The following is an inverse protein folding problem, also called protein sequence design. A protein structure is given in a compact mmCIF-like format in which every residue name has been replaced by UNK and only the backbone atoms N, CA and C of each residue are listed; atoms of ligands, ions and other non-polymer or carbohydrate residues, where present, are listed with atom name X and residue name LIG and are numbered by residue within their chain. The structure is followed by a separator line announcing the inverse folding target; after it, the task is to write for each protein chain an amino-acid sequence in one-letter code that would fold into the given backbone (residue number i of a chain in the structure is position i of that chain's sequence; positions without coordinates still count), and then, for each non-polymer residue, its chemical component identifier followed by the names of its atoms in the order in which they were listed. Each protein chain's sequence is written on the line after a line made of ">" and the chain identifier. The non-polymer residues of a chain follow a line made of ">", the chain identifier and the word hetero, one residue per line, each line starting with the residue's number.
data_IF_273137496606
#
_entry.id   IF_273137496606
#
_cell.length_a   1.000
_cell.length_b   1.000
_cell.length_c   1.000
_cell.angle_alpha   90.00
_cell.angle_beta   90.00
_cell.angle_gamma   90.00
#
_symmetry.space_group_name_H-M   'P 1'
#
loop_
_entity.id
_entity.type
_entity.pdbx_description
1 polymer ?
#
# COMPACT_ATOMS: atom_id res chain seq x y z
N UNK A 1 -25.79 -10.03 37.08
CA UNK A 1 -27.01 -8.95 36.81
C UNK A 1 -26.48 -8.62 35.39
N UNK A 2 -27.68 -9.22 34.66
CA UNK A 2 -27.69 -9.06 32.63
C UNK A 2 -27.16 -7.56 32.44
N UNK A 3 -26.39 -7.06 31.48
CA UNK A 3 -26.20 -5.70 31.55
C UNK A 3 -28.04 -5.31 30.40
N UNK A 4 -27.84 -4.27 31.20
CA UNK A 4 -29.50 -3.31 30.83
C UNK A 4 -29.74 -3.14 29.24
N UNK A 5 -29.80 -3.52 28.31
CA UNK A 5 -29.88 -3.61 26.99
C UNK A 5 -30.84 -1.95 26.73
N UNK A 6 -29.44 -1.37 26.57
CA UNK A 6 -30.09 0.04 25.95
C UNK A 6 -30.87 0.23 25.02
N UNK A 7 -31.81 0.73 25.13
CA UNK A 7 -33.03 1.12 24.16
C UNK A 7 -32.57 1.76 22.92
N UNK A 8 -32.61 1.24 21.76
CA UNK A 8 -32.20 1.99 20.70
C UNK A 8 -33.13 2.96 20.37
N UNK A 9 -32.53 4.46 19.69
CA UNK A 9 -33.08 5.46 19.68
C UNK A 9 -34.01 5.16 17.97
N UNK A 10 -34.73 6.28 18.53
CA UNK A 10 -36.29 6.23 17.56
C UNK A 10 -35.61 6.54 15.77
N UNK A 11 -34.44 7.43 16.13
CA UNK A 11 -33.82 8.36 15.04
C UNK A 11 -32.85 7.04 14.46
N UNK A 12 -32.49 5.56 14.85
CA UNK A 12 -31.50 4.67 13.79
C UNK A 12 -32.73 3.63 13.58
N UNK A 13 -33.88 4.13 13.37
CA UNK A 13 -34.99 3.08 12.46
C UNK A 13 -34.70 2.45 11.77
N UNK A 14 -34.32 3.41 10.71
CA UNK A 14 -33.36 3.05 9.52
C UNK A 14 -32.11 2.29 9.42
N UNK A 15 -31.21 2.30 10.69
CA UNK A 15 -30.35 1.38 10.63
C UNK A 15 -30.62 0.01 11.10
N UNK A 16 -31.28 -0.13 12.29
CA UNK A 16 -32.29 -1.22 12.12
C UNK A 16 -32.30 -2.51 11.20
N UNK A 17 -33.95 -1.13 10.12
CA UNK A 17 -33.72 -2.04 9.45
C UNK A 17 -33.00 -2.43 8.44
N UNK A 18 -31.74 -1.64 8.26
CA UNK A 18 -30.90 -2.45 7.58
C UNK A 18 -29.96 -3.37 7.78
N UNK A 19 -29.74 -3.01 9.36
CA UNK A 19 -28.85 -4.34 10.15
C UNK A 19 -29.84 -6.22 9.96
N UNK A 20 -31.38 -5.70 10.07
CA UNK A 20 -32.28 -6.70 9.77
C UNK A 20 -32.36 -7.30 8.42
N UNK A 21 -32.18 -6.52 7.48
CA UNK A 21 -32.16 -6.40 5.91
C UNK A 21 -30.88 -7.16 5.66
N UNK A 22 -29.64 -7.32 6.69
CA UNK A 22 -27.85 -7.60 6.55
C UNK A 22 -28.08 -9.15 6.86
N UNK A 23 -29.67 -9.26 8.30
CA UNK A 23 -29.47 -10.66 8.76
C UNK A 23 -29.82 -11.43 7.72
N UNK A 24 -30.98 -11.25 7.23
CA UNK A 24 -31.26 -11.57 6.34
C UNK A 24 -31.02 -12.14 4.61
N UNK A 25 -29.25 -11.43 4.56
CA UNK A 25 -28.83 -11.17 3.29
C UNK A 25 -27.48 -12.22 3.77
N UNK A 26 -27.14 -11.87 5.09
CA UNK A 26 -26.23 -13.43 5.39
C UNK A 26 -27.18 -14.78 5.46
N UNK A 27 -28.18 -14.42 5.68
CA UNK A 27 -28.97 -16.20 6.13
C UNK A 27 -28.83 -16.60 4.55
N UNK A 28 -29.31 -15.85 3.50
CA UNK A 28 -29.84 -15.90 2.08
C UNK A 28 -28.30 -16.45 1.43
N UNK A 29 -26.96 -15.80 1.50
CA UNK A 29 -25.39 -16.10 1.47
C UNK A 29 -25.21 -17.59 1.63
N UNK A 30 -25.62 -17.58 2.83
CA UNK A 30 -25.16 -18.96 3.83
C UNK A 30 -25.94 -20.19 3.77
N UNK A 31 -26.57 -19.93 3.11
CA UNK A 31 -28.27 -21.26 2.62
C UNK A 31 -28.56 -21.61 4.19
N UNK A 32 -28.42 -20.61 4.85
CA UNK A 32 -28.78 -20.77 7.00
C UNK A 32 -30.16 -20.08 6.98
N UNK A 33 -31.27 -20.58 7.65
CA UNK A 33 -32.32 -19.43 8.29
C UNK A 33 -31.52 -18.16 8.97
N UNK A 34 -32.82 -16.89 8.72
CA UNK A 34 -32.14 -16.18 9.71
C UNK A 34 -32.06 -16.46 11.15
N UNK A 35 -32.83 -17.35 11.91
CA UNK A 35 -32.73 -17.70 12.72
C UNK A 35 -31.15 -18.18 13.18
N UNK A 36 -30.68 -18.57 12.94
CA UNK A 36 -29.18 -19.56 12.74
C UNK A 36 -28.08 -18.59 12.60
N UNK A 37 -27.98 -17.00 12.33
CA UNK A 37 -27.19 -16.33 11.82
C UNK A 37 -27.43 -15.63 13.30
N UNK A 38 -25.88 -15.32 13.74
CA UNK A 38 -25.89 -14.62 15.05
C UNK A 38 -26.42 -13.60 15.01
N UNK A 39 -26.54 -13.70 15.99
CA UNK A 39 -27.15 -11.37 16.43
C UNK A 39 -25.85 -10.70 16.04
N UNK A 40 -25.67 -9.56 15.17
CA UNK A 40 -24.68 -8.71 15.26
C UNK A 40 -24.89 -7.55 16.55
N UNK A 41 -23.73 -7.72 16.75
CA UNK A 41 -22.95 -7.13 18.05
C UNK A 41 -22.78 -5.22 17.81
N UNK A 42 -23.60 -4.34 17.85
CA UNK A 42 -22.91 -3.10 17.78
C UNK A 42 -22.09 -2.81 19.04
N UNK A 43 -21.25 -2.22 18.39
CA UNK A 43 -19.89 -1.95 19.24
C UNK A 43 -20.25 -0.55 20.14
N UNK A 44 -20.26 -0.45 20.84
CA UNK A 44 -20.22 1.13 22.26
C UNK A 44 -19.81 2.07 21.68
N UNK A 45 -18.64 2.34 20.69
CA UNK A 45 -18.05 3.43 20.15
C UNK A 45 -19.09 3.60 18.89
N UNK A 46 -19.85 2.59 17.91
CA UNK A 46 -20.65 2.61 16.98
C UNK A 46 -21.71 3.52 17.54
N UNK A 47 -22.05 3.01 18.56
CA UNK A 47 -23.18 3.68 19.36
C UNK A 47 -23.47 5.40 19.68
N UNK A 48 -22.51 5.43 19.80
CA UNK A 48 -21.86 6.82 20.07
C UNK A 48 -21.23 7.90 18.78
N UNK A 49 -21.54 7.17 17.93
CA UNK A 49 -21.21 7.98 16.44
C UNK A 49 -22.30 7.97 15.81
N UNK A 50 -23.64 7.20 16.24
CA UNK A 50 -24.94 7.53 15.79
C UNK A 50 -25.98 8.51 16.53
N UNK A 51 -25.13 9.12 17.60
CA UNK A 51 -25.71 10.50 18.61
C UNK A 51 -25.38 11.10 17.83
N UNK A 52 -24.67 11.09 16.42
CA UNK A 52 -24.77 12.63 15.46
C UNK A 52 -26.25 12.51 14.53
N UNK A 53 -26.72 13.72 15.02
CA UNK A 53 -28.50 14.16 14.75
C UNK A 53 -28.41 14.06 13.05
N UNK A 54 -29.05 13.65 11.98
CA UNK A 54 -29.07 13.51 10.66
C UNK A 54 -29.62 15.10 10.15
N UNK A 55 -30.38 15.88 11.41
CA UNK A 55 -31.43 17.04 11.29
C UNK A 55 -30.22 18.28 10.64
N UNK A 56 -30.62 18.86 9.50
CA UNK A 56 -29.66 19.53 8.98
C UNK A 56 -28.74 19.14 7.34
N UNK A 57 -28.75 18.17 7.59
CA UNK A 57 -27.90 17.15 7.18
C UNK A 57 -28.51 17.83 5.41
N UNK A 58 -27.56 17.59 3.87
CA UNK A 58 -28.48 17.44 2.89
C UNK A 58 -28.47 16.42 2.20
N UNK A 59 -29.31 15.60 1.25
CA UNK A 59 -29.85 14.34 0.47
C UNK A 59 -28.09 13.59 0.51
N UNK A 60 -27.17 14.15 -0.06
CA UNK A 60 -26.03 13.67 -0.92
C UNK A 60 -25.12 13.40 1.17
N UNK A 61 -25.24 14.35 1.81
CA UNK A 61 -24.27 14.26 2.73
C UNK A 61 -24.81 12.84 3.94
N UNK A 62 -26.24 12.90 3.63
CA UNK A 62 -26.98 11.42 4.67
C UNK A 62 -26.44 10.59 4.00
N UNK A 63 -26.35 10.46 2.36
CA UNK A 63 -25.92 9.07 1.49
C UNK A 63 -24.69 8.78 1.79
N UNK A 64 -23.53 9.68 1.65
CA UNK A 64 -22.45 9.72 2.10
C UNK A 64 -22.00 8.98 3.27
N UNK A 65 -22.74 9.41 4.55
CA UNK A 65 -22.82 9.38 5.44
C UNK A 65 -23.38 7.85 6.16
N UNK A 66 -24.34 7.44 5.31
CA UNK A 66 -25.07 6.12 5.22
C UNK A 66 -24.18 5.01 4.74
N UNK A 67 -23.04 5.40 3.53
CA UNK A 67 -22.57 4.81 2.53
C UNK A 67 -20.88 4.38 3.97
N UNK A 68 -20.79 5.37 4.35
CA UNK A 68 -19.40 5.18 5.52
C UNK A 68 -20.07 4.27 6.68
N UNK A 69 -21.23 4.16 7.31
CA UNK A 69 -21.85 3.73 8.36
C UNK A 69 -22.02 2.18 7.73
N UNK A 70 -22.42 2.21 6.63
CA UNK A 70 -22.14 0.41 5.77
C UNK A 70 -21.18 -0.26 6.12
N UNK A 71 -20.04 0.46 5.82
CA UNK A 71 -18.82 0.30 5.88
C UNK A 71 -17.93 0.11 7.14
N UNK A 72 -18.75 0.59 7.91
CA UNK A 72 -18.58 0.77 9.43
C UNK A 72 -18.95 -0.36 10.25
N UNK A 73 -20.15 -0.76 9.71
CA UNK A 73 -20.91 -1.39 9.84
C UNK A 73 -20.71 -2.73 9.52
N UNK A 74 -19.89 -3.07 8.45
CA UNK A 74 -19.31 -4.18 7.80
C UNK A 74 -18.36 -4.85 8.45
N UNK A 75 -17.26 -3.40 9.08
CA UNK A 75 -15.88 -3.44 9.82
C UNK A 75 -16.79 -4.38 11.14
N UNK A 76 -17.32 -3.84 11.70
CA UNK A 76 -17.42 -3.92 13.52
C UNK A 76 -18.46 -5.57 13.44
N UNK A 77 -18.86 -5.99 12.34
CA UNK A 77 -19.13 -7.42 12.63
C UNK A 77 -18.09 -8.17 12.61
N UNK A 78 -18.10 -9.02 13.57
CA UNK A 78 -17.21 -9.81 14.07
C UNK A 78 -18.28 -11.01 13.65
N UNK A 79 -17.86 -12.45 12.92
CA UNK A 79 -18.81 -13.79 13.03
C UNK A 79 -17.91 -14.50 14.17
N UNK A 80 -18.61 -15.35 15.00
CA UNK A 80 -17.95 -15.72 16.48
C UNK A 80 -16.69 -16.94 16.08
N UNK A 81 -16.49 -17.31 14.28
CA UNK A 81 -15.79 -17.87 14.16
C UNK A 81 -14.79 -17.90 12.94
N UNK A 82 -13.54 -17.03 13.74
CA UNK A 82 -12.20 -17.17 13.35
C UNK A 82 -11.96 -17.52 11.71
N UNK A 83 -11.87 -17.30 10.51
CA UNK A 83 -11.36 -17.70 9.93
C UNK A 83 -10.33 -16.90 8.65
N UNK A 84 -10.87 -15.83 8.91
CA UNK A 84 -10.05 -14.34 8.03
C UNK A 84 -11.04 -12.81 8.21
N UNK A 85 -10.55 -11.84 8.39
CA UNK A 85 -10.98 -10.71 9.30
C UNK A 85 -11.35 -9.83 7.65
N UNK A 86 -12.37 -9.29 7.76
CA UNK A 86 -13.16 -8.69 6.14
C UNK A 86 -12.82 -7.27 6.74
N UNK A 87 -11.78 -6.65 7.03
CA UNK A 87 -10.96 -5.19 7.57
C UNK A 87 -10.30 -5.04 6.59
N UNK A 88 -9.89 -6.08 5.97
CA UNK A 88 -8.84 -5.54 4.21
C UNK A 88 -9.65 -5.48 3.40
N UNK A 89 -10.54 -5.82 3.21
CA UNK A 89 -11.93 -5.85 2.01
C UNK A 89 -12.44 -4.38 2.28
N UNK A 90 -12.96 -4.03 3.69
CA UNK A 90 -13.32 -2.01 3.67
C UNK A 90 -12.46 -1.47 3.82
N UNK A 91 -11.45 -1.69 4.28
CA UNK A 91 -10.04 -1.24 4.29
C UNK A 91 -9.89 0.00 2.46
N UNK A 92 -9.84 -0.80 1.69
CA UNK A 92 -10.23 -0.48 0.16
C UNK A 92 -11.30 0.82 -0.38
N UNK A 93 -12.06 0.86 0.79
CA UNK A 93 -13.50 2.14 0.76
C UNK A 93 -13.06 2.71 1.73
N UNK A 94 -11.87 2.37 2.66
CA UNK A 94 -11.87 4.02 4.03
C UNK A 94 -11.93 5.49 3.38
N UNK A 95 -11.19 5.02 2.12
CA UNK A 95 -11.15 6.57 1.97
C UNK A 95 -11.11 6.29 0.35
N UNK A 96 -12.34 6.82 -0.21
CA UNK A 96 -12.22 6.50 -1.71
C UNK A 96 -12.14 8.30 -2.16
N UNK A 97 -10.98 7.63 -2.86
CA UNK A 97 -10.22 8.84 -4.17
C UNK A 97 -11.25 8.60 -5.47
N UNK A 98 -11.69 10.12 -5.68
CA UNK A 98 -13.21 10.46 -6.45
C UNK A 98 -13.07 9.32 -8.05
N UNK A 99 -12.37 8.30 -8.44
CA UNK A 99 -12.48 8.01 -9.16
C UNK A 99 -12.99 6.44 -8.91
N UNK A 100 -12.75 6.17 -7.54
CA UNK A 100 -13.01 5.23 -6.92
C UNK A 100 -14.34 4.23 -7.24
N UNK A 101 -14.19 2.90 -7.74
CA UNK A 101 -15.89 2.42 -7.78
C UNK A 101 -16.59 2.46 -7.03
N UNK A 102 -18.07 3.09 -7.02
CA UNK A 102 -19.06 3.34 -6.20
C UNK A 102 -19.88 1.57 -5.40
N UNK A 103 -20.23 1.73 -4.15
CA UNK A 103 -20.98 0.52 -3.75
C UNK A 103 -21.84 1.07 -3.50
N UNK A 104 -23.35 0.20 -3.80
CA UNK A 104 -25.29 0.90 -3.14
C UNK A 104 -25.65 -0.51 -3.38
N UNK A 105 -26.46 -0.26 -2.98
CA UNK A 105 -27.42 -1.88 -2.40
C UNK A 105 -27.77 -2.22 -3.78
N UNK A 106 -27.79 -2.03 -4.92
CA UNK A 106 -27.63 -2.48 -6.21
C UNK A 106 -26.31 -3.48 -6.84
N UNK A 107 -25.45 -2.72 -6.67
CA UNK A 107 -24.39 -3.24 -6.82
C UNK A 107 -23.49 -4.41 -5.98
N UNK A 108 -24.41 -4.48 -4.56
CA UNK A 108 -23.75 -5.07 -3.70
C UNK A 108 -23.51 -6.55 -4.14
N UNK A 109 -24.55 -7.20 -4.54
CA UNK A 109 -24.44 -8.95 -4.74
C UNK A 109 -23.09 -8.92 -5.82
N UNK A 110 -22.96 -8.27 -7.22
CA UNK A 110 -21.79 -8.02 -7.92
C UNK A 110 -20.77 -8.18 -7.30
N UNK A 111 -20.36 -6.95 -6.36
CA UNK A 111 -19.19 -6.69 -5.44
C UNK A 111 -19.04 -7.90 -4.77
N UNK A 112 -20.38 -8.58 -4.40
CA UNK A 112 -20.04 -9.92 -3.06
C UNK A 112 -19.08 -10.91 -4.04
N UNK A 113 -19.93 -11.53 -5.48
CA UNK A 113 -19.35 -12.08 -6.29
C UNK A 113 -17.84 -12.03 -6.77
N UNK A 114 -17.55 -10.64 -6.98
CA UNK A 114 -15.96 -10.29 -7.34
C UNK A 114 -15.03 -10.26 -6.23
N UNK A 115 -15.51 -10.34 -4.58
CA UNK A 115 -14.62 -10.15 -3.36
C UNK A 115 -14.11 -11.91 -3.15
N UNK A 116 -15.52 -12.54 -3.69
CA UNK A 116 -15.27 -13.86 -3.80
C UNK A 116 -14.35 -14.89 -4.68
N UNK A 117 -14.34 -13.76 -6.00
CA UNK A 117 -13.39 -14.10 -7.09
C UNK A 117 -12.14 -13.88 -6.81
N UNK A 118 -11.55 -12.89 -5.95
CA UNK A 118 -10.48 -12.46 -6.07
C UNK A 118 -9.99 -13.45 -4.80
N UNK A 119 -10.72 -13.48 -3.37
CA UNK A 119 -10.16 -14.45 -2.66
C UNK A 119 -10.11 -15.77 -3.15
N UNK A 120 -10.97 -16.31 -3.89
CA UNK A 120 -10.38 -17.61 -4.69
C UNK A 120 -8.80 -17.67 -5.37
N UNK A 121 -8.99 -16.36 -6.19
CA UNK A 121 -7.75 -16.03 -7.24
C UNK A 121 -6.39 -16.03 -6.04
N UNK A 122 -6.91 -15.66 -4.76
CA UNK A 122 -5.60 -15.64 -4.14
C UNK A 122 -5.14 -16.77 -2.95
N UNK A 123 -6.21 -18.03 -3.37
CA UNK A 123 -5.92 -18.84 -2.66
C UNK A 123 -4.69 -20.11 -3.46
N UNK A 124 -5.51 -19.80 -4.81
CA UNK A 124 -5.16 -20.55 -5.94
C UNK A 124 -3.55 -19.89 -6.26
N UNK A 125 -3.36 -18.88 -6.47
CA UNK A 125 -2.16 -18.18 -6.30
C UNK A 125 -1.46 -18.43 -5.08
N UNK A 126 -1.94 -18.60 -4.18
CA UNK A 126 -0.85 -18.65 -2.88
C UNK A 126 -0.76 -16.96 -1.99
N UNK A 127 -1.61 -16.16 -2.48
CA UNK A 127 -1.08 -14.29 -2.25
C UNK A 127 -1.86 -14.36 -1.24
N UNK A 128 -1.27 -12.97 -0.79
CA UNK A 128 -1.73 -12.74 0.88
C UNK A 128 -2.99 -11.54 0.22
N UNK A 129 -4.30 -11.66 0.34
CA UNK A 129 -5.10 -10.67 0.53
C UNK A 129 -4.91 -9.17 0.49
N UNK A 130 -3.89 -9.29 1.59
CA UNK A 130 -3.01 -7.84 1.92
C UNK A 130 -2.23 -7.15 0.96
N UNK A 131 -1.65 -7.92 0.19
CA UNK A 131 -1.16 -7.67 -0.90
C UNK A 131 -1.98 -6.81 -1.83
N UNK A 132 -3.13 -7.29 -2.14
CA UNK A 132 -4.03 -6.73 -2.92
C UNK A 132 -4.39 -5.40 -2.54
N UNK A 133 -4.86 -5.37 -1.45
CA UNK A 133 -5.63 -3.61 -0.41
C UNK A 133 -4.55 -2.99 -0.66
N UNK A 134 -3.02 -3.20 -0.47
CA UNK A 134 -2.44 -2.21 -0.30
C UNK A 134 -2.45 -1.83 -1.66
N UNK A 135 -2.06 -2.39 -2.71
CA UNK A 135 -2.51 -1.84 -4.19
C UNK A 135 -3.55 -1.34 -4.63
N UNK A 136 -4.51 -1.75 -3.86
CA UNK A 136 -5.68 -0.61 -4.22
C UNK A 136 -6.23 0.23 -3.25
N UNK A 137 -5.56 0.65 -2.44
CA UNK A 137 -5.51 1.43 -1.21
C UNK A 137 -6.36 2.49 -1.65
N UNK A 138 -7.80 2.84 -1.62
CA UNK A 138 -8.85 4.21 -1.68
C UNK A 138 -9.37 3.77 -3.49
N UNK A 139 -8.94 2.67 -3.83
CA UNK A 139 -9.05 2.69 -5.55
C UNK A 139 -10.40 1.85 -5.53
N UNK A 140 -10.94 1.00 -4.52
CA UNK A 140 -12.09 0.08 -4.20
C UNK A 140 -11.64 -1.35 -5.01
N UNK A 141 -12.30 -2.32 -4.68
CA UNK A 141 -12.26 -3.53 -5.60
C UNK A 141 -11.53 -3.55 -6.77
N UNK A 142 -10.55 -4.20 -7.16
CA UNK A 142 -9.50 -4.19 -8.53
C UNK A 142 -10.71 -5.09 -9.58
N UNK A 143 -10.52 -4.82 -10.86
CA UNK A 143 -11.42 -5.63 -12.15
C UNK A 143 -10.41 -6.90 -11.61
N UNK A 144 -11.48 -8.11 -11.81
CA UNK A 144 -10.94 -9.70 -11.43
C UNK A 144 -10.45 -9.89 -12.40
N UNK A 145 -10.48 -9.87 -13.90
CA UNK A 145 -9.49 -9.68 -15.26
C UNK A 145 -8.50 -9.09 -15.32
N UNK A 146 -8.51 -8.10 -14.73
CA UNK A 146 -6.41 -7.19 -14.70
C UNK A 146 -5.77 -8.21 -13.50
N UNK A 147 -6.75 -8.12 -12.38
CA UNK A 147 -6.00 -9.05 -11.55
C UNK A 147 -5.71 -10.49 -11.39
N UNK A 148 -6.57 -11.31 -12.33
CA UNK A 148 -6.04 -12.59 -12.73
C UNK A 148 -5.56 -12.77 -13.71
N UNK A 149 -5.52 -11.72 -14.73
CA UNK A 149 -3.96 -11.44 -15.90
C UNK A 149 -2.58 -11.22 -15.16
N UNK A 150 -2.77 -10.60 -13.92
CA UNK A 150 -1.52 -10.04 -13.01
C UNK A 150 -0.84 -11.26 -12.37
N UNK A 151 -1.93 -11.92 -11.74
CA UNK A 151 -1.27 -13.36 -11.15
C UNK A 151 -0.87 -14.22 -12.08
N UNK A 152 -1.58 -14.16 -13.09
CA UNK A 152 -0.88 -15.46 -14.25
C UNK A 152 -0.01 -14.71 -14.83
N UNK A 153 0.74 -13.11 -14.49
CA UNK A 153 1.79 -13.19 -15.16
C UNK A 153 3.15 -12.97 -14.19
N UNK A 154 2.90 -12.93 -13.27
CA UNK A 154 3.38 -13.30 -12.08
C UNK A 154 4.12 -14.40 -11.78
N UNK A 155 2.99 -15.19 -11.95
CA UNK A 155 3.21 -16.91 -11.69
C UNK A 155 4.57 -17.28 -13.51
N UNK A 156 4.21 -17.00 -14.58
CA UNK A 156 4.84 -16.79 -15.68
C UNK A 156 6.19 -16.66 -16.01
N UNK A 157 6.59 -15.57 -15.13
CA UNK A 157 7.41 -14.80 -15.11
C UNK A 157 8.24 -15.23 -13.66
N UNK A 158 7.99 -16.18 -12.90
CA UNK A 158 8.84 -16.33 -11.77
C UNK A 158 9.09 -14.71 -11.03
N UNK A 159 8.08 -14.03 -11.02
CA UNK A 159 7.87 -12.68 -10.30
C UNK A 159 7.40 -12.98 -8.64
N UNK A 160 7.90 -12.49 -7.99
CA UNK A 160 7.47 -12.21 -6.59
C UNK A 160 5.85 -10.71 -6.85
N UNK A 161 5.28 -11.28 -6.38
CA UNK A 161 3.66 -10.64 -6.64
C UNK A 161 4.15 -9.47 -5.61
N UNK A 162 4.60 -9.81 -4.50
CA UNK A 162 4.90 -8.01 -3.56
C UNK A 162 5.59 -7.64 -3.60
N UNK A 163 6.87 -7.72 -4.54
CA UNK A 163 7.79 -6.53 -5.77
C UNK A 163 6.58 -5.53 -5.79
N UNK A 164 5.67 -6.48 -6.84
CA UNK A 164 4.90 -5.23 -7.74
C UNK A 164 3.85 -5.19 -6.93
N UNK A 165 3.19 -5.17 -6.06
CA UNK A 165 2.42 -5.01 -5.31
C UNK A 165 3.04 -3.86 -4.06
N UNK A 166 3.88 -3.75 -4.01
CA UNK A 166 5.00 -2.41 -3.43
C UNK A 166 5.03 -1.37 -4.10
N UNK A 167 5.71 -1.97 -5.15
CA UNK A 167 5.65 -0.81 -6.66
C UNK A 167 4.65 0.02 -6.89
N UNK A 168 3.58 -0.50 -6.66
CA UNK A 168 1.90 -0.35 -7.41
C UNK A 168 0.92 0.42 -6.04
N UNK A 169 1.62 0.30 -4.90
CA UNK A 169 0.80 0.76 -3.42
C UNK A 169 -0.11 1.68 -3.77
N UNK A 170 -1.32 1.42 -3.75
CA UNK A 170 -2.52 2.83 -4.19
C UNK A 170 -2.57 3.32 -5.58
N UNK A 171 -1.70 2.64 -6.57
CA UNK A 171 -1.99 2.87 -7.74
C UNK A 171 -2.57 1.92 -8.99
N UNK A 172 -3.38 0.70 -7.76
CA UNK A 172 -3.99 0.17 -8.35
C UNK A 172 -3.33 -1.27 -9.57
N UNK A 173 -3.79 -2.19 -9.85
CA UNK A 173 -3.56 -2.80 -10.91
C UNK A 173 -2.73 -2.46 -12.27
N UNK A 174 -1.65 -2.67 -12.26
CA UNK A 174 -0.29 -2.12 -13.19
C UNK A 174 -1.23 -2.67 -14.58
N UNK A 175 -0.87 -2.77 -15.47
CA UNK A 175 -0.66 -2.82 -16.97
C UNK A 175 0.08 -4.10 -16.90
N UNK A 176 0.15 -5.02 -17.12
CA UNK A 176 0.85 -6.02 -18.06
C UNK A 176 2.09 -5.61 -18.83
N UNK A 177 1.59 -4.97 -19.54
CA UNK A 177 2.62 -4.77 -21.18
C UNK A 177 3.69 -3.86 -20.54
N UNK A 178 3.20 -3.23 -19.68
CA UNK A 178 3.96 -2.03 -19.22
C UNK A 178 5.07 -2.94 -17.78
N UNK A 179 4.97 -3.89 -17.42
CA UNK A 179 5.58 -5.07 -16.67
C UNK A 179 6.61 -6.02 -17.45
N UNK A 180 5.68 -6.65 -18.86
CA UNK A 180 6.96 -6.81 -19.31
C UNK A 180 7.59 -6.14 -19.88
N UNK A 181 7.53 -5.08 -20.40
CA UNK A 181 8.71 -4.21 -20.75
C UNK A 181 9.64 -4.06 -19.70
N UNK A 182 9.42 -3.89 -18.60
CA UNK A 182 9.98 -3.83 -17.42
C UNK A 182 10.88 -5.06 -17.24
N UNK A 183 10.35 -6.18 -17.39
CA UNK A 183 11.22 -7.49 -17.24
C UNK A 183 11.76 -7.78 -18.29
N UNK A 184 11.80 -7.54 -19.40
CA UNK A 184 12.62 -7.79 -20.76
C UNK A 184 13.75 -6.55 -19.86
N UNK A 185 13.51 -5.33 -20.19
CA UNK A 185 14.43 -4.54 -19.60
C UNK A 185 15.60 -5.11 -18.53
N UNK A 186 15.18 -5.57 -17.34
CA UNK A 186 15.83 -5.93 -16.34
C UNK A 186 16.28 -6.87 -16.62
N UNK A 187 15.90 -8.19 -17.94
CA UNK A 187 16.82 -9.26 -18.24
C UNK A 187 17.77 -8.88 -19.25
N UNK A 188 17.87 -8.17 -20.18
CA UNK A 188 18.66 -7.54 -20.72
C UNK A 188 19.70 -6.77 -20.42
N UNK A 189 19.74 -6.19 -19.54
CA UNK A 189 20.64 -5.49 -18.36
C UNK A 189 20.88 -6.00 -17.51
N UNK A 190 20.70 -7.37 -16.95
CA UNK A 190 21.29 -8.61 -15.96
C UNK A 190 20.98 -7.79 -14.91
N UNK A 191 19.95 -6.76 -14.25
CA UNK A 191 19.25 -6.10 -12.87
C UNK A 191 18.40 -6.87 -12.31
N UNK A 192 18.09 -7.38 -11.03
CA UNK A 192 17.32 -7.88 -10.23
C UNK A 192 15.83 -6.98 -10.18
N UNK A 193 14.73 -7.47 -10.97
CA UNK A 193 13.50 -7.15 -10.95
C UNK A 193 13.34 -6.23 -9.53
N UNK A 194 14.03 -7.06 -8.49
CA UNK A 194 12.99 -6.70 -7.32
C UNK A 194 13.59 -5.59 -6.48
N UNK A 195 15.46 -4.86 -7.22
CA UNK A 195 15.80 -3.88 -7.30
C UNK A 195 15.25 -2.72 -7.62
N UNK A 196 14.29 -2.53 -8.75
CA UNK A 196 13.59 -1.77 -9.57
C UNK A 196 12.08 -1.55 -9.01
N UNK A 197 11.95 -2.29 -8.58
CA UNK A 197 10.75 -2.34 -7.69
C UNK A 197 10.72 -1.88 -6.38
N UNK A 198 11.48 -2.16 -5.62
CA UNK A 198 12.02 -1.74 -4.45
C UNK A 198 12.26 -0.19 -4.58
N UNK A 199 12.77 0.50 -5.20
CA UNK A 199 13.33 1.62 -5.62
C UNK A 199 11.61 2.28 -6.31
N UNK A 200 11.13 1.77 -6.50
CA UNK A 200 9.87 2.41 -7.35
C UNK A 200 8.68 1.84 -6.35
N UNK A 201 8.82 1.84 -5.06
CA UNK A 201 7.68 1.27 -3.87
C UNK A 201 6.76 2.36 -3.87
N UNK A 202 5.60 2.52 -4.09
CA UNK A 202 4.52 3.32 -4.58
C UNK A 202 4.98 4.61 -5.52
N UNK A 203 5.32 4.04 -6.85
CA UNK A 203 5.41 5.26 -7.29
C UNK A 203 5.27 4.65 -8.84
N UNK A 204 5.16 3.30 -8.96
CA UNK A 204 4.46 2.90 -10.37
C UNK A 204 5.35 1.93 -11.11
N UNK A 205 5.47 2.15 -12.46
CA UNK A 205 6.44 1.17 -13.02
C UNK A 205 7.40 2.30 -13.74
N UNK A 206 8.58 2.38 -13.53
CA UNK A 206 9.17 3.47 -14.05
C UNK A 206 9.33 3.22 -15.72
N UNK A 207 9.32 4.52 -16.19
CA UNK A 207 10.00 5.06 -17.36
C UNK A 207 11.14 4.59 -18.10
N UNK A 208 11.29 3.39 -19.01
CA UNK A 208 12.46 2.64 -19.42
C UNK A 208 13.38 4.00 -19.84
N UNK A 209 13.33 4.96 -20.35
CA UNK A 209 14.41 5.76 -20.52
C UNK A 209 15.50 6.31 -19.60
N UNK A 210 14.97 6.81 -18.28
CA UNK A 210 14.97 7.04 -16.83
C UNK A 210 15.90 5.78 -16.39
N UNK A 211 15.28 4.32 -16.75
CA UNK A 211 15.97 3.48 -16.60
C UNK A 211 17.36 3.30 -17.00
N UNK A 212 17.54 3.58 -18.42
CA UNK A 212 18.15 3.53 -19.19
C UNK A 212 19.78 4.48 -19.32
N UNK A 213 19.23 5.49 -18.89
CA UNK A 213 20.03 6.76 -18.45
C UNK A 213 20.68 6.38 -16.86
N UNK A 214 20.01 5.98 -16.00
CA UNK A 214 20.63 5.83 -14.52
C UNK A 214 21.92 4.63 -14.92
N UNK A 215 21.41 3.58 -16.17
CA UNK A 215 22.57 2.43 -15.74
C UNK A 215 22.89 3.28 -16.83
N UNK A 216 23.38 3.71 -17.26
CA UNK A 216 24.11 3.88 -18.68
C UNK A 216 25.49 4.93 -17.76
N UNK A 217 24.76 5.88 -17.11
CA UNK A 217 25.57 6.47 -15.81
C UNK A 217 26.09 5.53 -14.91
N UNK A 218 25.81 4.52 -14.53
CA UNK A 218 26.15 3.46 -13.38
C UNK A 218 27.48 2.90 -14.04
N UNK A 219 27.39 2.29 -15.58
CA UNK A 219 28.02 1.59 -16.78
C UNK A 219 29.27 2.73 -16.81
N UNK A 220 29.05 3.56 -17.32
CA UNK A 220 30.24 5.21 -16.96
C UNK A 220 31.24 5.20 -16.26
N UNK A 221 30.49 5.42 -15.07
CA UNK A 221 31.20 5.70 -13.78
C UNK A 221 31.68 4.60 -12.92
N UNK A 222 31.44 3.55 -13.50
CA UNK A 222 31.54 1.73 -13.05
C UNK A 222 30.85 1.88 -11.49
N UNK A 223 29.80 2.39 -11.27
CA UNK A 223 28.94 1.74 -10.25
C UNK A 223 28.22 1.17 -10.11
N UNK A 224 27.77 -0.30 -9.41
CA UNK A 224 26.96 -1.01 -9.15
C UNK A 224 25.19 -0.08 -8.76
N UNK A 225 24.23 -0.75 -9.68
CA UNK A 225 23.15 -0.10 -9.93
C UNK A 225 22.68 -0.72 -8.89
N UNK A 226 22.45 -1.71 -8.05
CA UNK A 226 22.40 -2.29 -7.00
C UNK A 226 22.59 -0.87 -5.65
N UNK A 227 23.41 -0.08 -5.57
CA UNK A 227 24.21 0.53 -4.22
C UNK A 227 22.88 2.12 -4.93
N UNK A 228 22.70 2.31 -6.03
CA UNK A 228 21.62 3.39 -6.42
C UNK A 228 20.19 3.08 -5.98
N UNK A 229 20.59 1.83 -6.23
CA UNK A 229 18.66 1.43 -6.25
C UNK A 229 18.23 1.51 -4.59
N UNK A 230 19.33 0.79 -3.96
CA UNK A 230 19.27 0.16 -2.11
C UNK A 230 19.11 2.05 -1.72
N UNK A 231 19.93 2.94 -2.17
CA UNK A 231 19.91 4.57 -1.72
C UNK A 231 18.46 4.69 -1.93
N UNK A 232 17.95 4.49 -3.20
CA UNK A 232 16.38 5.17 -3.80
C UNK A 232 15.86 4.21 -3.15
N UNK A 233 15.29 3.54 -2.27
CA UNK A 233 14.24 2.89 -1.90
C UNK A 233 13.10 3.26 -1.49
N UNK A 234 11.72 3.66 -2.58
CA UNK A 234 10.60 3.77 -2.31
C UNK A 234 10.68 5.95 -2.69
N UNK A 235 11.95 5.90 -3.53
CA UNK A 235 11.64 7.52 -4.28
C UNK A 235 12.12 7.34 -5.26
N UNK A 236 12.02 6.32 -6.18
CA UNK A 236 12.12 6.32 -7.38
C UNK A 236 13.64 6.69 -7.99
N UNK A 237 13.61 6.85 -9.61
CA UNK A 237 14.62 6.75 -10.51
C UNK A 237 15.46 8.11 -9.68
N UNK A 238 16.26 8.25 -9.48
CA UNK A 238 17.27 9.44 -9.59
C UNK A 238 17.39 10.18 -10.31
N UNK A 239 17.58 11.81 -10.67
CA UNK A 239 18.13 12.15 -11.39
C UNK A 239 19.87 11.72 -12.08
N UNK A 240 20.26 11.51 -12.84
CA UNK A 240 21.89 11.32 -13.09
C UNK A 240 22.44 12.73 -13.01
N UNK A 241 22.11 13.57 -12.72
CA UNK A 241 23.11 15.28 -12.77
C UNK A 241 23.27 15.72 -11.02
N UNK A 242 22.20 14.89 -10.26
CA UNK A 242 22.61 14.59 -8.72
C UNK A 242 23.59 13.34 -8.16
N UNK A 243 23.67 12.36 -9.26
CA UNK A 243 24.44 11.61 -9.07
C UNK A 243 25.92 11.61 -9.31
N UNK A 244 26.12 12.56 -10.12
CA UNK A 244 27.09 13.78 -11.08
C UNK A 244 27.93 14.22 -9.73
N UNK A 245 26.84 14.75 -9.53
CA UNK A 245 27.34 16.11 -8.37
C UNK A 245 27.86 15.16 -6.85
N UNK A 246 27.19 14.27 -6.89
CA UNK A 246 27.68 13.60 -5.20
C UNK A 246 29.30 12.44 -6.23
N UNK A 247 29.01 12.26 -7.11
CA UNK A 247 30.74 11.50 -7.66
C UNK A 247 31.39 12.73 -7.46
N UNK A 248 31.70 13.84 -7.74
CA UNK A 248 32.69 14.84 -8.16
C UNK A 248 32.80 15.10 -6.54
N UNK A 249 31.86 14.95 -5.78
CA UNK A 249 32.05 15.62 -4.35
C UNK A 249 32.94 14.24 -3.84
N UNK A 250 32.72 13.31 -3.67
CA UNK A 250 33.31 12.10 -3.33
C UNK A 250 34.51 11.42 -3.99
N UNK A 251 35.00 12.45 -5.13
CA UNK A 251 36.42 12.54 -5.73
C UNK A 251 36.98 13.54 -5.38
N UNK A 252 36.57 14.52 -5.09
CA UNK A 252 37.28 15.72 -4.47
C UNK A 252 37.67 15.25 -3.16
N UNK A 253 36.71 14.84 -2.23
CA UNK A 253 37.04 14.76 -0.78
C UNK A 253 37.82 13.31 -0.31
N UNK A 254 38.17 12.49 -1.27
CA UNK A 254 39.14 11.62 -1.75
C UNK A 254 37.72 10.56 -0.64
N UNK A 255 36.53 10.61 -0.89
CA UNK A 255 35.75 9.40 -0.34
C UNK A 255 35.27 8.77 -1.21
N UNK A 256 35.19 7.24 -1.07
CA UNK A 256 34.30 6.08 -1.81
C UNK A 256 32.92 6.12 -1.43
N UNK A 257 32.46 6.27 -3.24
CA UNK A 257 30.76 6.68 -3.04
C UNK A 257 30.52 5.44 -2.40
N UNK A 258 30.72 4.14 -2.62
CA UNK A 258 30.26 3.26 -1.58
C UNK A 258 29.38 3.34 -0.79
N UNK A 259 30.58 3.90 0.19
CA UNK A 259 31.00 4.55 1.98
C UNK A 259 29.22 5.45 1.99
N UNK A 260 28.92 6.45 0.51
CA UNK A 260 28.20 7.43 1.05
C UNK A 260 26.26 6.08 0.94
N UNK A 261 26.63 5.45 -0.67
CA UNK A 261 25.55 4.94 -0.73
C UNK A 261 25.34 3.85 -0.05
N UNK A 262 26.24 2.98 1.23
CA UNK A 262 25.67 2.62 2.03
C UNK A 262 24.85 3.39 3.60
N UNK A 263 25.28 4.42 3.46
CA UNK A 263 25.02 5.02 4.55
C UNK A 263 23.32 5.88 3.96
N UNK A 264 23.28 5.75 2.88
CA UNK A 264 21.88 6.51 2.33
C UNK A 264 20.55 6.04 1.97
N UNK A 265 21.30 4.29 2.65
CA UNK A 265 20.04 3.09 2.08
C UNK A 265 18.31 3.71 2.75
N UNK A 266 17.75 4.35 1.66
CA UNK A 266 16.51 4.63 1.26
C UNK A 266 16.47 6.13 1.89
N UNK A 267 17.69 7.09 1.32
CA UNK A 267 17.41 8.09 1.82
C UNK A 267 17.72 9.42 1.12
N UNK A 268 17.60 8.66 -0.13
CA UNK A 268 18.14 9.53 -1.49
C UNK A 268 19.37 9.79 -1.65
N UNK A 269 19.93 10.93 -3.18
CA UNK A 269 20.97 11.18 -3.21
C UNK A 269 21.30 12.34 -2.08
N UNK A 270 21.93 12.86 -1.54
CA UNK A 270 22.10 13.62 -0.46
C UNK A 270 22.88 14.48 -1.23
N UNK A 271 22.36 15.30 -0.52
CA UNK A 271 22.97 17.43 -0.38
C UNK A 271 24.35 17.21 -0.30
N UNK A 272 24.96 17.92 -1.49
CA UNK A 272 26.58 17.72 -1.37
C UNK A 272 26.62 19.32 -0.36
N UNK A 273 26.12 20.03 0.26
CA UNK A 273 26.36 20.74 1.30
C UNK A 273 26.31 20.59 2.64
N UNK A 274 25.19 19.29 2.58
CA UNK A 274 25.09 18.68 3.53
C UNK A 274 26.49 17.59 4.35
N UNK A 275 26.90 17.61 3.24
CA UNK A 275 27.98 16.50 3.21
C UNK A 275 29.34 17.73 3.64
N UNK A 276 29.62 18.51 2.76
CA UNK A 276 30.56 19.27 3.64
C UNK A 276 30.43 19.79 4.80
N UNK A 277 29.07 20.11 5.17
CA UNK A 277 28.66 20.53 6.68
C UNK A 277 29.60 19.35 7.84
N UNK A 278 29.43 18.10 7.47
CA UNK A 278 29.04 16.81 7.82
C UNK A 278 30.86 16.68 8.35
N UNK A 279 31.56 17.30 6.92
CA UNK A 279 33.02 16.61 6.57
C UNK A 279 33.99 17.43 7.59
N UNK A 280 32.84 18.86 7.39
CA UNK A 280 33.88 20.07 8.20
C UNK A 280 33.66 19.70 9.80
N UNK A 281 32.60 19.44 10.53
CA UNK A 281 32.48 18.61 11.48
C UNK A 281 33.10 17.74 12.45
N UNK A 282 33.32 16.77 10.99
CA UNK A 282 34.45 15.51 11.39
C UNK A 282 36.08 15.53 11.18
N UNK A 283 36.43 16.92 10.91
CA UNK A 283 37.55 17.29 11.15
C UNK A 283 37.49 18.08 12.43
N UNK A 284 36.69 18.98 12.69
CA UNK A 284 36.88 19.92 13.97
C UNK A 284 36.78 18.72 15.34
N UNK A 285 36.39 17.58 14.85
CA UNK A 285 36.18 16.90 15.82
C UNK A 285 37.17 15.79 16.34
N UNK A 286 38.20 15.42 15.35
CA UNK A 286 38.96 14.43 15.33
C UNK A 286 40.44 15.01 15.63
N UNK A 287 40.09 15.84 16.13
CA UNK A 287 41.61 16.92 16.76
C UNK A 287 41.80 16.64 18.39
N UNK A 288 40.68 16.06 18.58
CA UNK A 288 40.39 15.61 20.08
C UNK A 288 41.55 14.59 20.79
N UNK A 289 42.07 13.80 20.10
CA UNK A 289 42.67 12.46 21.24
C UNK A 289 44.49 11.83 20.71
N UNK A 290 44.90 13.24 20.20
CA UNK A 290 46.35 13.45 20.25
C UNK A 290 46.91 13.76 21.47
N UNK A 291 46.47 14.24 22.40
CA UNK A 291 47.03 14.95 23.76
C UNK A 291 46.45 14.27 24.46
N UNK A 292 46.51 13.19 24.99
CA UNK A 292 47.18 12.16 26.20
C UNK A 292 47.59 13.15 27.25
N UNK A 293 47.55 13.18 28.57
CA UNK A 293 47.86 13.83 29.43
C UNK A 293 49.33 13.38 29.96
N UNK A 294 50.72 13.83 29.44
CA UNK A 294 51.61 12.81 29.98
C UNK A 294 52.08 13.36 31.30
N UNK A 295 51.50 11.78 32.09
CA UNK A 295 51.79 11.77 33.36
C UNK A 295 53.30 12.09 33.69
N UNK A 296 53.87 12.73 34.62
CA UNK A 296 54.83 13.22 35.51
C UNK A 296 54.50 12.73 36.91
#
# INVERSE_FOLDING_TARGET
>A
MSPEKRQTPEEARYLIRNLERRKGLLARISKREVGDIPDIVIKDTLLKFLDKKYKGMEQEEIKDLNKRLFALINRAADLVTKKQDTAPVTSMYACQYADARPIDEQSYGEFLEEVKTIIELCKQHHISLKSITGMQHGLGVPDVKKLDGLLEWCTNNEVDLKSITGMQNGLGVPDVKKLDGLLAWCKDNSVDIKSITGMQSGLGVPDAKKLDNLLAWCKDNSVDIKSITGMQVGLGVPDVKKLDGLLTWCTNNNVDLKSITGMQMGLSVPDVKKLDDLLAWCQDNNHGDANGPQRT
#
